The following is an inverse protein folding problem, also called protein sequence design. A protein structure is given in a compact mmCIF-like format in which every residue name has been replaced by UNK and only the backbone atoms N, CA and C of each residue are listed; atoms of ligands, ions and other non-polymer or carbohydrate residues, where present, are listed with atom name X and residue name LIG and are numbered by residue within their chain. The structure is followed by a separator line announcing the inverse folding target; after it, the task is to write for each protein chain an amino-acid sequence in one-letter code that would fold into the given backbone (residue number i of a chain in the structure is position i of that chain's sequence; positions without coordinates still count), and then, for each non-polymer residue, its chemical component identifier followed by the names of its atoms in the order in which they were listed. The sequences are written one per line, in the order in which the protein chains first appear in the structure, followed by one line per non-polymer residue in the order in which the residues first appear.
data_IF_289765207408
#
_entry.id   IF_289765207408
#
_cell.length_a   1.000
_cell.length_b   1.000
_cell.length_c   1.000
_cell.angle_alpha   90.00
_cell.angle_beta   90.00
_cell.angle_gamma   90.00
#
_symmetry.space_group_name_H-M   'P 1'
#
loop_
_entity.id
_entity.type
_entity.pdbx_description
1 polymer ?
#
# COMPACT_ATOMS: atom_id res chain seq x y z
N UNK A 1 2.75 4.05 7.63
CA UNK A 1 2.81 2.31 7.48
C UNK A 1 2.14 1.88 6.74
N UNK A 2 2.67 0.81 5.95
CA UNK A 2 1.78 -0.05 5.16
C UNK A 2 1.58 -1.31 5.90
N UNK A 3 0.55 -1.73 5.51
CA UNK A 3 0.02 -2.98 6.25
C UNK A 3 -0.66 -3.78 5.16
N UNK A 4 -1.49 -3.75 4.78
CA UNK A 4 -2.08 -4.36 3.80
C UNK A 4 -1.63 -4.58 2.27
N UNK A 5 -1.52 -3.44 1.75
CA UNK A 5 -0.96 -3.39 0.47
C UNK A 5 0.73 -4.18 0.54
N UNK A 6 1.22 -4.84 1.77
CA UNK A 6 2.83 -5.14 1.28
C UNK A 6 2.43 -6.51 1.70
N UNK A 7 1.01 -7.25 2.62
CA UNK A 7 0.61 -8.10 2.63
C UNK A 7 -0.11 -9.19 1.80
N UNK A 8 0.11 -8.53 0.27
CA UNK A 8 0.04 -8.82 -1.07
C UNK A 8 1.49 -9.54 -1.75
N UNK A 9 2.46 -8.97 -0.89
CA UNK A 9 3.47 -9.88 -1.80
C UNK A 9 3.66 -11.12 -1.60
N UNK A 10 4.06 -11.63 -2.61
CA UNK A 10 4.66 -13.07 -1.81
C UNK A 10 5.28 -13.61 -1.50
N UNK A 11 6.24 -12.69 -1.11
CA UNK A 11 7.37 -12.93 0.52
C UNK A 11 6.61 -12.27 1.81
N UNK A 12 5.52 -12.04 1.35
CA UNK A 12 4.73 -11.80 3.14
C UNK A 12 4.36 -13.36 3.59
N UNK A 13 4.73 -13.20 5.18
CA UNK A 13 4.44 -14.61 5.61
C UNK A 13 3.21 -14.55 5.62
N UNK A 14 2.14 -13.94 5.59
CA UNK A 14 0.86 -13.90 5.78
C UNK A 14 -0.01 -14.53 4.75
N UNK A 15 0.91 -15.14 3.37
CA UNK A 15 0.56 -15.62 1.83
C UNK A 15 -1.01 -15.14 1.66
N UNK A 16 -0.99 -13.58 1.64
CA UNK A 16 -2.42 -13.34 1.18
C UNK A 16 -3.35 -12.82 2.47
N UNK A 17 -2.94 -13.12 3.62
CA UNK A 17 -3.73 -12.69 4.89
C UNK A 17 -3.03 -11.60 5.46
N UNK A 18 -3.61 -10.60 5.89
CA UNK A 18 -3.50 -9.62 7.11
C UNK A 18 -4.33 -9.51 8.04
N UNK A 19 -3.83 -9.03 9.28
CA UNK A 19 -4.24 -8.76 10.89
C UNK A 19 -3.57 -7.94 11.43
N UNK A 20 -4.16 -7.24 11.95
CA UNK A 20 -3.39 -6.28 12.98
C UNK A 20 -3.10 -6.83 14.25
N UNK A 21 -2.13 -6.76 15.25
CA UNK A 21 -1.79 -7.35 16.55
C UNK A 21 -3.30 -7.15 17.33
N UNK A 22 -3.76 -6.38 17.18
CA UNK A 22 -5.38 -6.46 18.17
C UNK A 22 -6.27 -7.71 17.59
N UNK A 23 -6.23 -8.15 16.69
CA UNK A 23 -6.85 -9.48 16.38
C UNK A 23 -7.10 -10.85 17.14
N UNK A 24 -5.64 -11.13 17.81
CA UNK A 24 -5.64 -12.02 18.40
C UNK A 24 -5.54 -11.82 20.11
N UNK A 25 -6.64 -10.99 20.92
CA UNK A 25 -6.41 -10.54 22.32
C UNK A 25 -8.39 -11.68 22.40
N UNK A 26 -7.50 -12.57 23.27
CA UNK A 26 -8.46 -13.59 24.08
C UNK A 26 -9.90 -13.09 24.38
N UNK A 27 -9.83 -12.00 24.44
CA UNK A 27 -11.10 -11.55 25.64
C UNK A 27 -12.06 -10.32 24.62
N UNK A 28 -11.13 -9.49 24.11
CA UNK A 28 -11.49 -8.31 23.37
C UNK A 28 -10.95 -8.33 22.40
N UNK A 29 -10.57 -9.16 21.18
CA UNK A 29 -10.55 -8.91 19.48
C UNK A 29 -11.08 -7.91 19.16
N UNK A 30 -10.17 -6.82 18.86
CA UNK A 30 -10.45 -5.60 17.84
C UNK A 30 -9.73 -5.19 16.92
N UNK A 31 -9.71 -6.58 15.91
CA UNK A 31 -9.12 -6.61 14.76
C UNK A 31 -9.80 -7.96 13.63
N UNK A 32 -9.47 -8.05 12.71
CA UNK A 32 -10.14 -8.99 11.91
C UNK A 32 -9.13 -9.59 10.73
N UNK A 33 -8.96 -10.61 10.77
CA UNK A 33 -7.97 -11.57 9.87
C UNK A 33 -9.02 -11.36 8.50
N UNK A 34 -8.27 -10.79 7.24
CA UNK A 34 -8.76 -10.04 6.03
C UNK A 34 -7.96 -10.96 5.34
N UNK A 35 -8.40 -11.24 3.70
CA UNK A 35 -7.90 -12.18 2.78
C UNK A 35 -7.52 -11.09 1.82
N UNK A 36 -6.48 -10.37 1.55
CA UNK A 36 -6.29 -9.08 0.39
C UNK A 36 -5.58 -10.48 -0.69
N UNK A 37 -5.21 -11.42 -0.70
CA UNK A 37 -4.67 -11.92 -2.07
C UNK A 37 -3.39 -11.74 -2.31
N UNK A 38 -2.45 -12.10 -3.23
CA UNK A 38 -1.04 -12.04 -3.19
C UNK A 38 -1.28 -11.52 -4.85
N UNK A 39 -0.39 -10.84 -4.87
CA UNK A 39 -0.27 -10.07 -6.93
C UNK A 39 1.40 -9.97 -7.05
N UNK A 40 2.17 -10.14 -6.11
CA UNK A 40 3.81 -10.41 -7.25
C UNK A 40 4.55 -10.57 -5.72
N UNK A 41 6.21 -10.28 -6.30
CA UNK A 41 6.83 -9.90 -5.44
C UNK A 41 7.12 -8.90 -4.46
N UNK A 42 7.67 -8.36 -3.01
CA UNK A 42 7.47 -7.19 -2.93
C UNK A 42 8.66 -6.78 -3.54
N UNK A 43 9.18 -6.95 -4.08
CA UNK A 43 10.07 -5.50 -5.20
C UNK A 43 9.38 -4.95 -5.96
N UNK A 44 8.23 -6.42 -6.93
CA UNK A 44 7.16 -5.79 -7.52
C UNK A 44 6.09 -5.05 -6.75
N UNK A 45 5.56 -5.08 -5.85
CA UNK A 45 4.60 -4.02 -5.34
C UNK A 45 5.29 -3.06 -4.58
N UNK A 46 6.83 -3.01 -4.51
CA UNK A 46 7.42 -1.53 -4.37
C UNK A 46 7.51 -0.87 -5.35
N UNK A 47 8.65 -1.13 -6.26
CA UNK A 47 9.06 -0.76 -7.32
C UNK A 47 8.84 -1.04 -8.65
N UNK A 48 7.84 -2.28 -9.24
CA UNK A 48 7.75 -2.08 -10.18
C UNK A 48 8.22 -3.30 -10.69
N UNK A 49 8.30 -3.66 -11.88
CA UNK A 49 7.15 -3.34 -12.90
C UNK A 49 5.27 -3.34 -12.70
N UNK A 50 4.60 -2.89 -12.53
CA UNK A 50 3.31 -2.80 -12.69
C UNK A 50 2.53 -4.08 -13.64
N UNK A 51 1.87 -5.73 -13.13
CA UNK A 51 0.68 -5.64 -14.31
C UNK A 51 -0.20 -5.69 -14.03
N UNK A 52 -0.74 -4.97 -13.09
CA UNK A 52 -2.29 -3.96 -13.33
C UNK A 52 -2.11 -2.71 -13.16
N UNK A 53 -3.49 -2.87 -12.88
CA UNK A 53 -3.88 -0.91 -13.51
C UNK A 53 -4.56 -0.39 -12.07
N UNK A 54 -4.94 -1.20 -10.88
CA UNK A 54 -5.59 -0.70 -10.17
C UNK A 54 -4.72 -0.15 -8.97
N UNK A 55 -3.56 0.32 -9.10
CA UNK A 55 -2.46 1.43 -8.36
C UNK A 55 -1.86 0.40 -7.34
N UNK A 56 -2.33 -1.32 -7.22
CA UNK A 56 -1.61 -2.07 -6.22
C UNK A 56 -0.16 -2.36 -6.32
N UNK A 57 0.65 -2.34 -7.73
CA UNK A 57 1.86 -2.36 -7.36
C UNK A 57 2.47 -1.04 -8.35
N UNK A 58 4.11 -1.47 -7.79
CA UNK A 58 4.52 0.23 -8.62
C UNK A 58 4.35 1.07 -7.54
N UNK A 59 4.30 0.99 -6.21
CA UNK A 59 3.93 2.33 -5.45
C UNK A 59 4.83 3.51 -5.48
N UNK A 60 6.02 3.35 -5.46
CA UNK A 60 6.93 4.09 -5.55
C UNK A 60 6.76 4.74 -6.83
N UNK A 61 6.78 3.94 -8.19
CA UNK A 61 6.47 4.50 -9.53
C UNK A 61 5.57 5.67 -9.51
N UNK A 62 4.39 5.29 -8.66
CA UNK A 62 2.68 5.99 -8.62
C UNK A 62 2.92 7.01 -7.93
N UNK A 63 3.75 7.18 -6.60
CA UNK A 63 4.29 8.39 -6.19
C UNK A 63 4.89 9.19 -6.52
N UNK A 64 6.32 8.71 -7.72
CA UNK A 64 6.94 9.55 -8.55
C UNK A 64 5.88 10.23 -9.66
N UNK A 65 4.97 9.54 -9.88
CA UNK A 65 4.43 10.36 -11.03
C UNK A 65 3.19 10.79 -10.74
N UNK A 66 2.60 10.43 -9.57
CA UNK A 66 1.55 11.81 -9.13
C UNK A 66 2.92 13.42 -8.18
N UNK A 67 3.51 13.02 -7.87
CA UNK A 67 4.68 14.46 -7.90
C UNK A 67 4.99 14.74 -9.05
N UNK A 68 5.43 14.14 -10.12
CA UNK A 68 5.54 14.96 -11.21
C UNK A 68 4.33 15.66 -11.91
N UNK A 69 3.22 14.96 -11.87
CA UNK A 69 2.35 15.72 -12.31
C UNK A 69 1.66 16.93 -11.73
N UNK A 70 2.09 16.86 -10.17
CA UNK A 70 1.80 18.18 -9.44
C UNK A 70 2.53 19.20 -9.53
N UNK A 71 4.05 19.28 -10.32
CA UNK A 71 4.69 20.09 -10.17
C UNK A 71 6.17 19.73 -9.03
N UNK A 72 6.20 18.72 -8.14
CA UNK A 72 7.01 18.22 -7.15
C UNK A 72 8.22 17.27 -7.39
N UNK A 73 9.59 17.70 -7.10
CA UNK A 73 10.46 16.63 -7.10
C UNK A 73 11.34 16.40 -5.29
N UNK A 74 10.50 17.05 -4.78
CA UNK A 74 10.60 16.72 -3.37
C UNK A 74 9.41 16.28 -2.30
N UNK A 75 9.54 15.42 -1.23
CA UNK A 75 8.54 15.31 -0.40
C UNK A 75 8.12 15.98 0.16
N UNK A 76 8.79 16.72 0.61
CA UNK A 76 8.38 17.95 1.68
C UNK A 76 8.13 18.70 1.16
N UNK A 77 7.89 19.44 -0.08
CA UNK A 77 7.50 20.40 -0.73
C UNK A 77 5.77 19.46 -1.24
N UNK A 78 6.22 18.18 -1.58
CA UNK A 78 5.02 18.05 -2.06
C UNK A 78 3.63 17.82 -1.14
N UNK A 79 4.15 17.85 0.33
CA UNK A 79 3.30 18.27 1.41
C UNK A 79 2.29 19.98 1.61
N UNK A 80 2.82 20.49 0.37
CA UNK A 80 1.79 21.74 -0.05
C UNK A 80 1.05 21.56 -1.32
N UNK A 81 0.97 20.10 -1.90
CA UNK A 81 0.28 20.35 -2.88
C UNK A 81 -1.80 20.79 -2.57
N UNK A 82 -1.86 21.12 -3.77
CA UNK A 82 -3.66 21.59 -3.34
C UNK A 82 -4.36 20.25 -3.67
N UNK A 83 -5.46 20.13 -2.45
CA UNK A 83 -6.25 19.01 -2.87
C UNK A 83 -7.59 19.29 -3.07
N UNK A 84 -8.28 18.90 -3.47
CA UNK A 84 -9.51 18.49 -3.90
C UNK A 84 -10.66 17.95 -2.75
N UNK A 85 -11.46 18.42 -2.09
CA UNK A 85 -12.58 17.18 -1.69
C UNK A 85 -14.04 17.47 -2.58
N UNK A 86 -13.91 15.87 -2.64
CA UNK A 86 -15.20 15.81 -3.32
C UNK A 86 -16.16 15.36 -2.74
N UNK A 87 -17.11 15.64 -2.40
CA UNK A 87 -18.42 14.90 -1.36
C UNK A 87 -18.90 13.41 -1.64
#
# INVERSE_FOLDING_TARGET
MMGSPLARATDAPGKGWHWGLEAHHSQLPRGNRVHVGTIGSLAEVLTGPSHTSDGSMNLFGALRRSMATTGYSDLKEFQRVEVVIQP
#
